data_IF_746954510069
#
_entry.id   IF_746954510069
#
_cell.length_a   1.000
_cell.length_b   1.000
_cell.length_c   1.000
_cell.angle_alpha   90.00
_cell.angle_beta   90.00
_cell.angle_gamma   90.00
#
_symmetry.space_group_name_H-M   'P 1'
#
loop_
_entity.id
_entity.type
_entity.pdbx_description
1 polymer ?
#
# COMPACT_ATOMS: atom_id res chain seq x y z
N UNK A 1 -30.44 43.82 47.71
CA UNK A 1 -30.60 44.86 47.58
C UNK A 1 -30.27 45.93 47.09
N UNK A 2 -30.45 46.67 45.76
CA UNK A 2 -31.99 46.69 45.80
C UNK A 2 -32.35 46.44 43.92
N UNK A 3 -33.43 46.86 43.56
CA UNK A 3 -34.38 47.43 42.58
C UNK A 3 -34.77 48.61 43.28
N UNK A 4 -35.19 49.59 42.36
CA UNK A 4 -35.77 49.55 41.52
C UNK A 4 -35.74 51.00 39.78
N UNK A 5 -36.30 51.16 39.16
CA UNK A 5 -37.33 52.22 38.72
C UNK A 5 -37.91 52.41 37.24
N UNK A 6 -38.77 52.31 36.73
CA UNK A 6 -39.47 52.54 35.49
C UNK A 6 -39.63 54.10 35.29
N UNK A 7 -39.01 54.25 34.07
CA UNK A 7 -39.45 56.08 34.17
C UNK A 7 -39.92 56.16 32.32
N UNK A 8 -41.83 56.00 32.03
CA UNK A 8 -41.99 56.31 30.53
C UNK A 8 -41.82 57.89 30.02
N UNK A 9 -41.73 58.14 29.32
CA UNK A 9 -41.98 59.60 28.27
C UNK A 9 -42.20 59.35 27.10
N UNK A 10 -43.53 58.99 26.62
CA UNK A 10 -44.01 60.31 25.90
C UNK A 10 -43.62 60.40 24.53
N UNK A 11 -44.88 59.59 23.51
CA UNK A 11 -44.45 59.96 22.33
C UNK A 11 -44.71 61.72 21.83
N UNK A 12 -44.36 62.29 20.82
CA UNK A 12 -45.19 63.05 20.36
C UNK A 12 -44.88 63.55 18.81
N UNK A 13 -46.14 63.49 17.66
CA UNK A 13 -45.90 63.04 16.31
C UNK A 13 -45.44 64.15 14.86
N UNK A 14 -44.96 63.73 14.19
CA UNK A 14 -44.44 63.82 13.23
C UNK A 14 -45.29 65.09 12.31
N UNK A 15 -44.66 66.02 12.01
CA UNK A 15 -45.12 67.27 11.32
C UNK A 15 -44.14 66.97 9.64
N UNK A 16 -44.86 66.13 8.90
CA UNK A 16 -44.44 65.77 7.21
C UNK A 16 -44.42 67.29 6.61
N UNK A 17 -43.37 67.84 6.41
CA UNK A 17 -42.84 68.80 5.14
C UNK A 17 -42.70 68.33 3.54
N UNK A 18 -43.76 67.97 2.61
CA UNK A 18 -43.49 67.44 1.49
C UNK A 18 -42.79 68.95 0.28
N UNK A 19 -41.71 68.04 -0.32
CA UNK A 19 -40.76 69.07 -0.97
C UNK A 19 -39.81 68.18 -2.26
N UNK A 20 -39.71 68.36 -3.25
CA UNK A 20 -38.63 67.96 -4.29
C UNK A 20 -38.14 66.81 -4.76
N UNK A 21 -39.36 66.41 -5.87
CA UNK A 21 -39.33 65.29 -6.88
C UNK A 21 -37.70 65.33 -7.83
N UNK A 22 -36.95 66.09 -7.53
CA UNK A 22 -35.72 66.19 -8.23
C UNK A 22 -34.61 65.46 -7.86
N UNK A 23 -34.31 65.10 -6.66
CA UNK A 23 -33.37 63.67 -5.81
C UNK A 23 -33.56 62.50 -6.50
N UNK A 24 -34.72 62.31 -6.83
CA UNK A 24 -34.85 60.82 -7.42
C UNK A 24 -34.60 60.46 -8.51
N UNK A 25 -34.26 60.82 -9.73
CA UNK A 25 -34.00 60.70 -10.69
C UNK A 25 -32.38 60.78 -10.66
N UNK A 26 -31.18 61.11 -10.14
CA UNK A 26 -30.48 61.33 -10.08
C UNK A 26 -29.57 60.20 -9.10
N UNK A 27 -30.46 60.01 -8.04
CA UNK A 27 -30.87 58.74 -7.00
C UNK A 27 -30.54 57.58 -7.80
N UNK A 28 -31.69 57.41 -9.16
CA UNK A 28 -31.62 56.27 -9.33
C UNK A 28 -30.52 55.77 -10.46
N UNK A 29 -29.96 57.23 -10.92
CA UNK A 29 -28.97 56.67 -11.59
C UNK A 29 -27.73 56.62 -10.96
N UNK A 30 -27.15 56.98 -9.99
CA UNK A 30 -26.07 56.43 -9.48
C UNK A 30 -26.41 55.35 -8.60
N UNK A 31 -27.28 54.99 -8.33
CA UNK A 31 -27.99 53.59 -7.69
C UNK A 31 -27.89 52.77 -8.75
N UNK A 32 -28.25 52.60 -9.98
CA UNK A 32 -28.08 51.70 -11.42
C UNK A 32 -26.85 51.49 -11.66
N UNK A 33 -25.50 52.90 -11.15
CA UNK A 33 -24.09 52.92 -11.73
C UNK A 33 -23.48 51.89 -11.20
N UNK A 34 -23.96 52.48 -8.99
CA UNK A 34 -23.10 51.37 -8.21
C UNK A 34 -24.03 50.20 -8.28
N UNK A 35 -25.10 49.86 -8.17
CA UNK A 35 -25.72 48.18 -8.40
C UNK A 35 -25.20 47.40 -9.81
N UNK A 36 -24.47 48.22 -10.88
CA UNK A 36 -24.31 47.44 -11.97
C UNK A 36 -22.61 47.47 -11.42
N UNK A 37 -22.04 48.07 -10.89
CA UNK A 37 -20.66 48.00 -10.39
C UNK A 37 -20.77 46.83 -9.37
N UNK A 38 -21.49 46.85 -8.24
CA UNK A 38 -21.79 45.99 -7.51
C UNK A 38 -21.92 44.49 -7.64
N UNK A 39 -22.86 43.79 -9.13
CA UNK A 39 -23.01 43.48 -9.96
C UNK A 39 -22.22 42.84 -10.92
N UNK A 40 -21.29 43.95 -11.13
CA UNK A 40 -19.99 43.14 -11.79
C UNK A 40 -18.84 42.81 -10.97
N UNK A 41 -18.74 43.23 -10.25
CA UNK A 41 -17.71 43.17 -9.03
C UNK A 41 -17.95 41.53 -8.31
N UNK A 42 -19.44 41.22 -8.01
CA UNK A 42 -20.09 39.94 -7.39
C UNK A 42 -19.78 39.32 -8.37
N UNK A 43 -20.04 39.56 -9.78
CA UNK A 43 -19.74 38.64 -10.58
C UNK A 43 -18.27 37.97 -10.83
N UNK A 44 -17.87 39.29 -10.95
CA UNK A 44 -16.34 38.74 -11.28
C UNK A 44 -15.78 38.23 -9.52
N UNK A 45 -16.10 38.36 -7.91
CA UNK A 45 -16.54 37.47 -6.90
C UNK A 45 -16.82 36.30 -7.24
N UNK A 46 -17.68 36.13 -7.52
CA UNK A 46 -18.81 34.71 -7.94
C UNK A 46 -18.08 34.01 -8.60
N UNK A 47 -17.07 34.07 -9.89
CA UNK A 47 -16.74 33.60 -11.13
C UNK A 47 -14.92 33.28 -10.78
N UNK A 48 -14.65 33.70 -9.47
CA UNK A 48 -13.32 33.93 -8.88
C UNK A 48 -13.15 32.84 -8.08
N UNK A 49 -14.63 33.13 -7.11
CA UNK A 49 -14.89 32.06 -5.90
C UNK A 49 -15.00 30.88 -6.97
N UNK A 50 -16.17 30.62 -7.40
CA UNK A 50 -16.25 29.54 -8.68
C UNK A 50 -15.11 28.46 -8.86
N UNK A 51 -14.14 29.45 -9.35
CA UNK A 51 -12.75 29.36 -9.69
C UNK A 51 -11.87 28.56 -9.03
N UNK A 52 -11.63 29.58 -7.46
CA UNK A 52 -11.58 28.73 -6.23
C UNK A 52 -11.98 27.57 -5.91
N UNK A 53 -13.50 27.78 -5.96
CA UNK A 53 -14.35 26.45 -5.95
C UNK A 53 -14.01 25.26 -6.99
N UNK A 54 -13.90 25.89 -7.86
CA UNK A 54 -12.81 24.81 -9.36
C UNK A 54 -12.01 24.63 -8.85
N UNK A 55 -11.30 25.49 -8.33
CA UNK A 55 -9.62 24.71 -7.97
C UNK A 55 -9.76 24.22 -6.69
N UNK A 56 -10.92 24.24 -5.93
CA UNK A 56 -10.59 23.58 -4.14
C UNK A 56 -11.70 22.77 -4.44
N UNK A 57 -12.53 22.35 -5.04
CA UNK A 57 -13.45 21.15 -5.68
C UNK A 57 -13.03 19.82 -5.54
N UNK A 58 -11.10 19.76 -5.96
CA UNK A 58 -10.49 18.60 -5.53
C UNK A 58 -10.04 18.41 -4.16
N UNK A 59 -10.66 18.00 -3.28
CA UNK A 59 -10.21 17.52 -2.11
C UNK A 59 -8.74 18.77 -1.40
N UNK A 60 -9.18 19.13 -0.50
CA UNK A 60 -8.22 19.42 0.86
C UNK A 60 -7.11 18.83 1.00
N UNK A 61 -5.68 19.39 0.85
CA UNK A 61 -4.39 18.81 1.72
C UNK A 61 -4.67 17.56 2.15
N UNK A 62 -5.59 17.75 3.46
CA UNK A 62 -5.50 17.47 4.82
C UNK A 62 -6.56 15.52 4.02
N UNK A 63 -7.41 16.51 3.75
CA UNK A 63 -8.74 15.49 2.83
C UNK A 63 -7.79 14.25 1.81
N UNK A 64 -6.66 14.83 0.94
CA UNK A 64 -6.12 13.97 -0.07
C UNK A 64 -4.82 12.57 0.75
N UNK A 65 -4.53 13.27 1.97
CA UNK A 65 -3.69 12.59 3.02
C UNK A 65 -4.47 11.48 3.83
N UNK A 66 -5.63 11.62 4.33
CA UNK A 66 -6.87 11.02 4.77
C UNK A 66 -7.03 10.06 3.71
N UNK A 67 -7.37 10.23 2.69
CA UNK A 67 -8.35 9.38 1.11
C UNK A 67 -6.56 8.39 1.31
N UNK A 68 -5.69 8.74 1.19
CA UNK A 68 -4.32 7.81 0.99
C UNK A 68 -4.21 7.01 1.99
N UNK A 69 -4.35 7.93 3.68
CA UNK A 69 -3.77 6.73 4.66
C UNK A 69 -5.27 6.21 5.35
N UNK A 70 -6.24 6.14 4.73
CA UNK A 70 -7.36 5.33 5.43
C UNK A 70 -7.02 4.09 5.42
N UNK A 71 -7.88 3.71 6.88
CA UNK A 71 -7.86 1.87 7.11
C UNK A 71 -8.31 1.02 5.73
N UNK A 72 -7.11 0.86 5.09
CA UNK A 72 -7.37 -0.71 4.09
C UNK A 72 -6.49 0.55 2.89
N UNK A 73 -6.22 1.48 2.75
CA UNK A 73 -5.49 2.13 2.16
C UNK A 73 -4.28 1.47 1.80
N UNK A 74 -3.85 0.03 2.28
CA UNK A 74 -2.35 -0.82 1.60
C UNK A 74 -2.79 -1.95 0.75
N UNK A 75 -4.49 -1.52 0.59
CA UNK A 75 -5.24 -2.65 -0.25
C UNK A 75 -6.11 -1.77 -1.64
N UNK A 76 -6.44 -0.65 -1.45
CA UNK A 76 -6.78 0.43 -2.22
C UNK A 76 -5.49 1.29 -3.08
N UNK A 77 -4.43 1.41 -2.93
CA UNK A 77 -3.46 1.95 -2.87
C UNK A 77 -2.87 1.47 -4.09
N UNK A 78 -2.83 -0.35 -4.31
CA UNK A 78 -2.62 -1.21 -5.33
C UNK A 78 -2.60 -0.74 -6.51
N UNK A 79 -4.41 0.15 -6.68
CA UNK A 79 -4.62 0.21 -7.94
C UNK A 79 -4.02 1.60 -8.11
N UNK A 80 -3.30 1.65 -9.10
CA UNK A 80 -2.63 3.30 -9.67
C UNK A 80 -3.22 4.29 -10.40
N UNK A 81 -4.69 4.05 -10.73
CA UNK A 81 -5.78 4.36 -11.28
C UNK A 81 -6.04 5.25 -10.01
N UNK A 82 -6.81 4.39 -8.74
CA UNK A 82 -7.35 4.69 -7.92
C UNK A 82 -6.76 5.89 -7.45
N UNK A 83 -5.42 5.71 -7.09
CA UNK A 83 -4.25 6.53 -5.92
C UNK A 83 -4.23 8.12 -6.95
N UNK A 84 -4.20 7.78 -8.20
CA UNK A 84 -4.10 8.96 -9.22
C UNK A 84 -5.77 10.18 -9.41
N UNK A 85 -6.60 8.95 -9.12
CA UNK A 85 -7.79 9.57 -9.69
C UNK A 85 -8.00 9.92 -10.89
N UNK A 86 -7.53 8.76 -11.73
CA UNK A 86 -7.42 8.76 -13.53
C UNK A 86 -8.50 7.79 -13.51
N UNK A 87 -9.12 7.84 -15.43
CA UNK A 87 -9.53 6.53 -15.74
C UNK A 87 -8.54 5.76 -16.57
N UNK A 88 -8.49 4.29 -16.38
CA UNK A 88 -7.57 3.48 -16.61
C UNK A 88 -7.05 4.31 -18.19
N UNK A 89 -7.71 4.84 -19.02
CA UNK A 89 -7.86 5.36 -20.69
C UNK A 89 -7.17 6.74 -20.58
N UNK A 90 -6.69 6.82 -19.65
CA UNK A 90 -6.04 8.31 -19.83
C UNK A 90 -4.74 8.35 -20.23
N UNK A 91 -4.42 9.27 -20.99
CA UNK A 91 -3.42 9.79 -21.64
C UNK A 91 -1.77 9.58 -20.93
N UNK A 92 -0.83 9.17 -21.17
CA UNK A 92 0.60 9.59 -20.49
C UNK A 92 0.44 10.48 -19.79
N UNK A 93 0.17 11.78 -20.89
CA UNK A 93 0.25 13.78 -20.69
C UNK A 93 -0.36 13.96 -19.00
N UNK A 94 -1.21 13.50 -19.26
CA UNK A 94 -2.47 13.55 -18.60
C UNK A 94 -2.36 12.73 -17.05
N UNK A 95 -1.54 11.46 -17.27
CA UNK A 95 -1.06 11.31 -15.88
C UNK A 95 -0.14 11.55 -15.28
N UNK A 96 0.84 12.32 -15.88
CA UNK A 96 2.02 13.32 -15.81
C UNK A 96 1.69 14.52 -15.18
N UNK A 97 0.41 15.12 -16.30
CA UNK A 97 -0.57 16.30 -15.52
C UNK A 97 -0.64 16.07 -13.79
N UNK A 98 -1.82 15.33 -13.25
CA UNK A 98 -2.14 14.71 -12.49
C UNK A 98 -1.44 13.93 -11.15
N UNK A 99 -0.36 12.96 -11.71
CA UNK A 99 1.12 13.18 -10.55
C UNK A 99 1.18 14.56 -9.91
N UNK A 100 1.58 15.55 -11.27
CA UNK A 100 2.22 16.85 -10.74
C UNK A 100 1.39 17.61 -9.61
N UNK A 101 0.18 17.77 -9.85
CA UNK A 101 -1.28 18.22 -9.02
C UNK A 101 -0.91 17.51 -7.75
N UNK A 102 -1.16 16.43 -7.43
CA UNK A 102 -1.79 15.58 -6.27
C UNK A 102 -0.46 15.23 -5.43
N UNK A 103 1.05 15.41 -6.20
CA UNK A 103 2.48 15.55 -5.40
C UNK A 103 2.24 16.76 -4.63
N UNK A 104 1.92 18.21 -5.10
CA UNK A 104 2.18 19.05 -4.82
C UNK A 104 1.22 19.08 -3.45
N UNK A 105 -0.11 18.93 -3.55
CA UNK A 105 -1.23 19.24 -2.34
C UNK A 105 -0.81 18.05 -1.43
N UNK A 106 -0.06 16.80 -1.56
CA UNK A 106 0.42 16.22 -0.17
C UNK A 106 1.63 16.62 0.34
N UNK A 107 2.50 17.39 -0.75
CA UNK A 107 3.84 17.37 -0.37
C UNK A 107 4.08 17.94 1.46
N UNK A 108 5.35 17.29 1.50
CA UNK A 108 5.45 17.68 2.83
C UNK A 108 5.84 18.89 3.49
N UNK A 109 6.24 19.75 2.64
CA UNK A 109 6.94 20.72 2.71
C UNK A 109 5.61 21.68 3.01
N UNK A 110 4.52 21.66 1.84
CA UNK A 110 3.45 22.69 1.84
C UNK A 110 2.38 22.12 3.31
N UNK A 111 2.63 21.28 3.86
CA UNK A 111 1.70 20.45 4.76
C UNK A 111 2.67 20.26 6.07
N UNK A 112 3.12 20.93 6.56
CA UNK A 112 4.23 20.88 7.99
C UNK A 112 3.64 20.63 9.22
N UNK A 113 2.24 20.70 9.34
CA UNK A 113 1.70 20.36 10.64
C UNK A 113 1.37 18.62 10.70
N UNK A 114 1.38 17.85 9.66
CA UNK A 114 1.57 16.88 9.03
C UNK A 114 2.11 15.90 8.20
N UNK A 115 3.99 16.86 8.41
CA UNK A 115 4.68 15.94 7.86
C UNK A 115 4.55 14.80 7.43
N UNK A 116 4.90 13.80 8.45
CA UNK A 116 5.21 12.67 8.03
C UNK A 116 3.69 11.67 7.71
N UNK A 117 2.83 12.29 8.06
CA UNK A 117 1.64 11.56 6.99
C UNK A 117 1.68 11.94 5.77
N UNK A 118 1.86 13.45 5.24
CA UNK A 118 2.14 13.88 3.80
C UNK A 118 2.96 12.66 3.16
N UNK A 119 4.47 12.69 3.89
CA UNK A 119 5.25 12.32 3.42
C UNK A 119 4.54 10.71 2.70
N UNK A 120 4.21 10.13 3.47
CA UNK A 120 3.51 8.80 3.40
C UNK A 120 2.26 8.72 2.29
N UNK A 121 1.62 10.04 2.09
CA UNK A 121 0.80 10.22 1.20
C UNK A 121 1.47 10.37 -0.52
N UNK A 122 2.54 11.06 -0.12
CA UNK A 122 3.48 11.48 -1.44
C UNK A 122 3.94 9.95 -1.94
N UNK A 123 4.37 9.40 -0.76
CA UNK A 123 4.98 8.08 -1.32
C UNK A 123 4.07 7.04 -2.27
N UNK A 124 2.53 6.90 -1.63
CA UNK A 124 1.91 6.05 -2.62
C UNK A 124 1.82 6.91 -3.85
N UNK A 125 1.22 8.49 -3.97
CA UNK A 125 1.50 8.72 -4.89
C UNK A 125 2.26 8.72 -5.94
N UNK A 126 3.73 8.47 -5.66
CA UNK A 126 5.02 8.16 -6.63
C UNK A 126 4.84 6.77 -6.78
N UNK A 127 4.24 6.11 -6.02
CA UNK A 127 4.58 4.86 -6.15
C UNK A 127 3.68 4.14 -7.44
N UNK A 128 2.45 4.64 -7.56
CA UNK A 128 1.71 4.84 -8.45
C UNK A 128 1.64 5.28 -9.70
N UNK A 129 2.48 6.22 -9.56
CA UNK A 129 2.92 7.16 -11.12
C UNK A 129 4.15 6.31 -11.83
N UNK A 130 5.15 5.75 -10.74
CA UNK A 130 6.44 5.22 -11.46
C UNK A 130 5.43 3.50 -12.00
N UNK A 131 4.54 3.26 -11.10
CA UNK A 131 4.14 1.83 -11.75
C UNK A 131 3.15 2.24 -13.09
N UNK A 132 2.73 3.44 -13.62
CA UNK A 132 2.16 3.60 -15.11
C UNK A 132 3.14 4.27 -16.10
N UNK A 133 4.88 4.71 -15.44
CA UNK A 133 5.42 5.03 -15.94
C UNK A 133 6.22 3.85 -16.76
N UNK A 134 6.32 2.73 -16.31
CA UNK A 134 7.01 1.32 -17.00
C UNK A 134 5.75 1.35 -18.18
N UNK A 135 6.10 1.20 -18.99
CA UNK A 135 5.38 0.66 -19.99
C UNK A 135 4.69 -0.50 -20.07
N UNK A 136 5.55 -1.43 -19.63
CA UNK A 136 5.53 -2.65 -19.07
C UNK A 136 4.79 -2.90 -18.09
N UNK A 137 4.49 -2.77 -17.14
CA UNK A 137 3.89 -2.34 -15.82
C UNK A 137 2.36 -1.90 -15.80
N UNK A 138 2.59 -0.82 -16.63
CA UNK A 138 1.04 0.04 -17.20
C UNK A 138 0.12 -1.09 -18.18
N UNK A 139 1.27 -1.60 -18.84
CA UNK A 139 0.04 -2.83 -20.10
C UNK A 139 -0.23 -3.82 -18.61
N UNK A 140 0.01 -4.54 -17.96
CA UNK A 140 -0.29 -5.07 -16.83
C UNK A 140 -1.27 -4.49 -15.90
N UNK A 141 -0.89 -3.84 -15.62
CA UNK A 141 -2.40 -2.88 -14.79
C UNK A 141 -3.37 -2.38 -15.76
N UNK A 142 -3.56 -2.46 -17.39
CA UNK A 142 -4.92 -2.46 -17.81
C UNK A 142 -5.10 -3.63 -18.54
N UNK A 143 -4.30 -4.70 -18.10
CA UNK A 143 -4.77 -6.32 -18.11
C UNK A 143 -5.70 -6.97 -16.84
N UNK A 144 -4.70 -6.33 -16.20
CA UNK A 144 -6.05 -6.51 -14.75
C UNK A 144 -7.30 -5.78 -14.71
N UNK A 145 -7.57 -4.34 -15.62
CA UNK A 145 -8.76 -3.46 -15.45
C UNK A 145 -9.28 -4.11 -16.50
N UNK A 146 -8.99 -4.99 -17.51
CA UNK A 146 -9.73 -5.40 -18.52
C UNK A 146 -10.30 -6.68 -18.38
N UNK A 147 -9.47 -8.05 -17.22
CA UNK A 147 -9.74 -8.52 -16.36
C UNK A 147 -11.15 -8.32 -15.81
N UNK A 148 -10.92 -7.26 -15.20
CA UNK A 148 -11.99 -6.77 -14.32
C UNK A 148 -13.26 -6.52 -14.92
N UNK A 149 -13.63 -6.27 -15.87
CA UNK A 149 -14.22 -5.48 -16.63
C UNK A 149 -14.89 -6.41 -17.27
N UNK A 150 -14.69 -7.89 -17.72
CA UNK A 150 -15.33 -9.08 -17.98
C UNK A 150 -15.82 -9.96 -17.10
N UNK A 151 -15.34 -9.81 -15.80
CA UNK A 151 -15.99 -10.39 -14.37
C UNK A 151 -16.68 -9.44 -14.38
N UNK A 152 -17.16 -8.47 -13.87
CA UNK A 152 -18.31 -7.64 -14.27
C UNK A 152 -19.23 -7.74 -14.89
N UNK A 153 -18.99 -8.35 -16.27
CA UNK A 153 -19.78 -8.27 -17.75
C UNK A 153 -20.68 -9.58 -17.26
N UNK A 154 -19.67 -10.60 -17.05
CA UNK A 154 -20.08 -12.25 -16.62
C UNK A 154 -20.95 -12.19 -15.27
N UNK A 155 -20.72 -11.52 -14.38
CA UNK A 155 -21.56 -11.24 -13.47
C UNK A 155 -23.33 -10.74 -13.58
N UNK A 156 -22.40 -9.48 -14.46
CA UNK A 156 -24.23 -8.81 -14.85
C UNK A 156 -25.14 -10.02 -15.40
N UNK A 157 -24.35 -10.44 -16.74
CA UNK A 157 -25.21 -11.50 -17.35
C UNK A 157 -25.42 -12.80 -16.09
N UNK A 158 -25.25 -13.09 -15.44
CA UNK A 158 -25.45 -14.36 -14.68
C UNK A 158 -26.46 -13.28 -13.90
N UNK A 159 -26.48 -12.73 -13.27
CA UNK A 159 -27.63 -11.75 -13.16
C UNK A 159 -29.46 -11.65 -13.85
N UNK A 160 -29.06 -11.15 -14.60
CA UNK A 160 -29.85 -11.04 -15.80
C UNK A 160 -30.76 -12.57 -16.43
N UNK A 161 -30.10 -13.48 -16.01
CA UNK A 161 -29.94 -14.99 -16.52
C UNK A 161 -30.80 -15.62 -15.32
N UNK A 162 -30.68 -15.12 -13.61
CA UNK A 162 -31.55 -15.87 -12.65
C UNK A 162 -32.60 -14.81 -12.37
N UNK A 163 -32.71 -13.28 -12.66
CA UNK A 163 -33.62 -12.64 -12.00
C UNK A 163 -34.36 -11.87 -13.18
N UNK A 164 -34.94 -12.67 -14.11
CA UNK A 164 -35.34 -12.36 -15.54
C UNK A 164 -36.34 -11.69 -14.70
N UNK A 165 -36.31 -10.29 -15.87
CA UNK A 165 -37.16 -9.52 -15.58
C UNK A 165 -37.62 -8.27 -14.95
N UNK A 166 -36.20 -8.24 -13.88
CA UNK A 166 -36.21 -7.11 -12.76
C UNK A 166 -35.14 -6.33 -13.22
N UNK A 167 -34.80 -4.70 -12.37
CA UNK A 167 -34.12 -4.16 -12.76
C UNK A 167 -32.91 -4.48 -12.17
N UNK A 168 -31.68 -4.46 -12.39
CA UNK A 168 -30.49 -4.70 -11.69
C UNK A 168 -29.64 -3.58 -11.64
N UNK A 169 -29.26 -3.32 -10.37
CA UNK A 169 -28.32 -2.00 -9.78
C UNK A 169 -27.22 -1.78 -11.00
N UNK A 170 -26.61 -2.74 -11.58
CA UNK A 170 -25.18 -2.96 -12.33
C UNK A 170 -25.94 -2.07 -13.47
N UNK A 171 -27.18 -2.13 -14.26
CA UNK A 171 -27.54 -1.32 -15.46
C UNK A 171 -27.54 -0.07 -14.88
N UNK A 172 -27.42 0.64 -14.10
CA UNK A 172 -27.09 2.01 -14.24
C UNK A 172 -25.31 2.06 -14.28
N UNK A 173 -25.01 3.75 -15.03
CA UNK A 173 -23.99 3.68 -15.01
C UNK A 173 -23.17 4.03 -13.73
N UNK A 174 -23.76 4.60 -12.95
CA UNK A 174 -22.96 4.76 -11.71
C UNK A 174 -22.41 2.96 -11.15
N UNK A 175 -23.54 2.38 -10.98
CA UNK A 175 -23.55 1.10 -10.31
C UNK A 175 -22.68 -0.31 -11.52
N UNK A 176 -22.50 0.10 -12.80
CA UNK A 176 -21.52 -0.23 -13.57
C UNK A 176 -19.92 -0.31 -12.82
N UNK A 177 -20.10 1.19 -13.31
CA UNK A 177 -19.05 2.16 -12.59
C UNK A 177 -17.83 1.52 -10.77
N UNK A 178 -19.33 1.62 -9.76
CA UNK A 178 -18.81 1.03 -9.01
C UNK A 178 -18.51 -0.95 -8.76
N UNK A 179 -19.32 -1.66 -9.47
CA UNK A 179 -18.92 -2.93 -9.20
C UNK A 179 -17.76 -3.15 -9.95
N UNK A 180 -17.13 -2.07 -11.32
CA UNK A 180 -16.12 -2.41 -11.76
C UNK A 180 -14.83 -2.03 -10.39
N UNK A 181 -15.19 -0.69 -10.12
CA UNK A 181 -14.48 -0.26 -9.10
C UNK A 181 -14.07 -1.66 -8.11
N UNK A 182 -15.19 -2.11 -7.39
CA UNK A 182 -14.79 -2.85 -6.62
C UNK A 182 -13.98 -4.47 -7.46
N UNK A 183 -14.47 -4.87 -8.58
CA UNK A 183 -13.69 -5.92 -8.92
C UNK A 183 -12.41 -5.56 -9.23
N UNK A 184 -12.35 -4.43 -9.42
CA UNK A 184 -10.87 -4.46 -9.95
C UNK A 184 -9.80 -4.11 -8.87
N UNK A 185 -10.37 -3.12 -7.77
CA UNK A 185 -9.51 -3.08 -6.64
C UNK A 185 -9.15 -4.48 -5.67
N UNK A 186 -10.20 -5.35 -5.68
CA UNK A 186 -9.87 -6.89 -5.49
C UNK A 186 -9.29 -7.64 -6.40
N UNK A 187 -8.85 -7.37 -7.37
CA UNK A 187 -7.92 -8.17 -8.48
C UNK A 187 -6.25 -7.51 -8.43
N UNK A 188 -6.29 -6.27 -8.04
CA UNK A 188 -4.82 -5.58 -7.53
C UNK A 188 -4.86 -6.26 -6.35
N UNK A 189 -5.42 -6.25 -5.32
CA UNK A 189 -5.19 -6.79 -4.16
C UNK A 189 -5.23 -8.33 -4.54
N UNK A 190 -5.31 -9.09 -4.80
CA UNK A 190 -5.37 -10.67 -5.22
C UNK A 190 -4.19 -10.79 -6.02
N UNK A 191 -3.24 -10.44 -7.06
CA UNK A 191 -1.96 -10.02 -7.46
C UNK A 191 -1.24 -10.00 -6.51
N UNK A 192 -1.01 -8.40 -5.58
CA UNK A 192 -0.32 -8.47 -4.64
C UNK A 192 -0.49 -9.24 -3.64
N UNK A 193 -1.96 -10.20 -2.95
CA UNK A 193 -0.92 -11.06 -1.99
C UNK A 193 -0.51 -12.29 -2.91
N UNK A 194 -0.79 -12.83 -4.14
CA UNK A 194 0.38 -13.90 -4.92
C UNK A 194 1.60 -13.77 -4.83
N UNK A 195 1.73 -12.08 -5.35
CA UNK A 195 2.97 -12.18 -5.45
C UNK A 195 4.43 -12.07 -4.16
N UNK A 196 3.63 -11.57 -2.79
CA UNK A 196 4.26 -11.69 -1.53
C UNK A 196 4.41 -13.44 -1.37
N UNK A 197 3.48 -14.06 -1.70
CA UNK A 197 3.34 -15.59 -1.32
C UNK A 197 4.54 -16.12 -1.81
N UNK A 198 4.68 -15.37 -2.97
CA UNK A 198 5.78 -16.52 -4.23
C UNK A 198 6.85 -15.96 -3.80
N UNK A 199 7.32 -15.11 -3.47
CA UNK A 199 8.66 -13.94 -2.61
C UNK A 199 8.93 -14.56 -1.61
N UNK A 200 7.92 -15.24 -0.33
CA UNK A 200 8.16 -15.77 0.40
C UNK A 200 8.77 -17.02 0.26
N UNK A 201 8.06 -17.90 -1.01
CA UNK A 201 8.18 -18.93 -0.87
C UNK A 201 9.49 -19.27 -1.30
N UNK A 202 10.08 -18.56 -2.03
CA UNK A 202 11.62 -17.82 -2.46
C UNK A 202 12.13 -18.15 -1.88
N UNK A 203 11.61 -17.40 -0.95
CA UNK A 203 13.11 -16.67 0.09
C UNK A 203 13.18 -18.07 1.06
N UNK A 204 11.99 -18.77 1.85
CA UNK A 204 12.34 -20.27 2.54
C UNK A 204 13.59 -21.26 1.14
N UNK A 205 13.11 -21.47 -0.10
CA UNK A 205 13.14 -21.96 -0.74
C UNK A 205 15.31 -21.76 -0.73
N UNK A 206 15.65 -20.57 -1.01
CA UNK A 206 17.01 -20.00 -1.06
C UNK A 206 17.48 -20.26 0.16
N UNK A 207 16.51 -20.00 1.47
CA UNK A 207 17.39 -20.50 3.15
C UNK A 207 17.24 -21.90 3.08
N UNK A 208 16.55 -22.42 2.53
CA UNK A 208 17.03 -24.47 2.81
C UNK A 208 18.29 -24.44 2.35
N UNK A 209 18.34 -24.48 1.04
CA UNK A 209 19.20 -24.13 0.08
C UNK A 209 20.78 -24.06 0.56
N UNK A 210 20.92 -22.69 1.15
CA UNK A 210 21.57 -21.91 2.19
C UNK A 210 22.15 -22.40 2.89
N UNK A 211 21.13 -23.78 4.06
CA UNK A 211 21.35 -24.46 4.86
C UNK A 211 21.86 -25.75 4.12
N UNK A 212 21.19 -26.31 3.77
CA UNK A 212 21.77 -27.85 2.89
C UNK A 212 22.96 -27.40 2.23
N UNK A 213 23.67 -26.51 1.56
CA UNK A 213 25.61 -26.14 1.22
C UNK A 213 26.02 -26.13 2.34
N UNK A 214 25.34 -25.17 3.20
CA UNK A 214 26.75 -25.01 4.78
C UNK A 214 26.55 -26.87 5.42
N UNK A 215 25.61 -27.20 5.93
CA UNK A 215 25.90 -28.98 6.13
C UNK A 215 26.15 -29.92 5.70
N UNK A 216 26.25 -29.40 4.07
CA UNK A 216 27.09 -30.24 3.38
C UNK A 216 28.68 -29.76 3.23
N UNK A 217 28.76 -28.35 2.96
CA UNK A 217 30.42 -28.23 3.67
C UNK A 217 30.86 -29.12 5.18
N UNK A 218 30.02 -28.55 5.98
CA UNK A 218 30.72 -29.04 7.37
C UNK A 218 30.13 -30.68 7.13
N UNK A 219 29.34 -31.05 6.90
CA UNK A 219 29.99 -32.75 6.66
C UNK A 219 31.01 -33.10 5.97
N UNK A 220 32.05 -32.65 5.07
CA UNK A 220 32.72 -32.88 4.18
C UNK A 220 33.93 -32.40 4.71
N UNK A 221 33.95 -31.33 5.65
CA UNK A 221 35.26 -30.70 6.75
C UNK A 221 35.22 -31.70 7.65
N UNK A 222 33.81 -32.51 8.49
CA UNK A 222 34.27 -33.27 9.67
C UNK A 222 34.65 -34.66 8.59
N UNK A 223 34.18 -34.80 7.61
CA UNK A 223 34.82 -36.08 7.47
C UNK A 223 36.26 -35.96 6.80
N UNK A 224 36.69 -35.10 6.31
CA UNK A 224 38.25 -34.36 5.95
C UNK A 224 38.88 -35.06 7.40
N UNK A 225 38.75 -34.43 8.45
CA UNK A 225 39.57 -34.14 9.68
C UNK A 225 39.23 -35.54 9.98
N UNK A 226 38.13 -36.25 9.96
CA UNK A 226 38.19 -37.46 10.73
C UNK A 226 39.01 -38.90 9.67
N UNK A 227 39.38 -38.51 7.97
CA UNK A 227 40.26 -39.49 7.18
C UNK A 227 41.53 -39.05 7.78
N UNK A 228 41.55 -37.63 7.79
CA UNK A 228 43.24 -37.10 8.60
C UNK A 228 43.44 -37.61 9.34
N UNK A 229 42.54 -37.69 11.15
CA UNK A 229 42.86 -38.50 12.03
C UNK A 229 43.01 -39.97 12.24
N UNK A 230 42.31 -40.36 11.36
CA UNK A 230 42.76 -41.82 10.75
C UNK A 230 43.91 -42.33 9.88
N UNK A 231 44.26 -41.53 9.32
CA UNK A 231 45.34 -41.83 8.69
C UNK A 231 46.68 -41.35 9.68
N UNK A 232 46.45 -40.41 10.75
CA UNK A 232 47.40 -39.89 11.38
C UNK A 232 48.12 -40.83 12.61
N UNK A 233 46.58 -41.79 12.85
CA UNK A 233 46.49 -42.33 14.02
C UNK A 233 47.16 -43.92 13.36
N UNK A 234 47.26 -44.16 12.09
CA UNK A 234 47.89 -45.15 11.24
C UNK A 234 48.69 -46.15 11.75
N UNK A 235 50.02 -45.54 12.10
CA UNK A 235 51.17 -46.22 12.98
C UNK A 235 51.05 -46.47 14.26
N UNK A 236 50.36 -46.12 15.06
CA UNK A 236 50.05 -46.46 16.25
C UNK A 236 48.86 -47.63 16.39
N UNK A 237 48.58 -47.22 15.46
CA UNK A 237 47.04 -48.57 15.31
C UNK A 237 47.34 -49.91 14.90
N UNK A 238 48.66 -49.73 14.08
CA UNK A 238 49.80 -50.70 13.87
C UNK A 238 50.14 -51.19 13.84
N UNK A 239 51.24 -50.86 15.27
CA UNK A 239 51.93 -50.75 16.29
C UNK A 239 51.53 -51.72 17.39
N UNK A 240 50.66 -51.50 17.80
CA UNK A 240 49.22 -51.81 18.55
C UNK A 240 48.73 -53.09 18.05
N UNK A 241 48.71 -53.59 16.87
CA UNK A 241 48.34 -54.90 16.07
C UNK A 241 49.04 -55.22 16.18
N UNK A 242 50.14 -55.40 15.90
CA UNK A 242 51.60 -55.83 16.02
C UNK A 242 52.11 -56.05 16.89
N UNK A 243 51.92 -55.78 17.94
CA UNK A 243 51.99 -56.35 19.35
C UNK A 243 51.22 -57.01 19.77
N UNK A 244 49.55 -56.84 19.39
CA UNK A 244 48.47 -57.90 19.59
C UNK A 244 48.70 -59.13 19.38
N UNK A 245 49.46 -59.37 17.79
CA UNK A 245 49.81 -60.33 17.27
C UNK A 245 50.81 -61.21 17.96
N UNK A 246 51.80 -60.46 18.14
CA UNK A 246 53.18 -60.76 18.99
C UNK A 246 52.88 -61.68 20.55
N UNK A 247 51.98 -60.95 20.97
CA UNK A 247 51.21 -61.66 22.59
C UNK A 247 50.08 -63.01 21.91
N UNK A 248 49.19 -62.94 20.71
CA UNK A 248 48.53 -64.20 20.19
C UNK A 248 49.40 -64.86 20.27
N UNK A 249 50.50 -65.65 19.09
CA UNK A 249 51.47 -66.10 18.92
C UNK A 249 52.17 -66.62 20.29
N UNK A 250 52.18 -65.60 21.32
CA UNK A 250 52.89 -66.26 22.82
C UNK A 250 52.16 -67.05 23.61
N UNK A 251 50.42 -66.90 22.91
CA UNK A 251 49.41 -67.47 23.91
C UNK A 251 49.05 -69.04 23.06
N UNK A 252 49.11 -69.07 21.83
CA UNK A 252 49.36 -70.35 21.27
C UNK A 252 50.36 -71.11 21.69
N UNK A 253 51.48 -70.85 21.87
CA UNK A 253 52.19 -72.12 23.24
C UNK A 253 51.83 -72.44 24.39
N UNK A 254 50.97 -71.61 24.83
CA UNK A 254 50.58 -72.25 26.59
C UNK A 254 48.94 -72.74 26.24
N UNK A 255 48.18 -73.22 26.11
CA UNK A 255 47.63 -74.64 26.18
C UNK A 255 46.46 -74.68 27.21
N UNK A 256 45.67 -73.62 27.35
CA UNK A 256 44.75 -73.32 28.51
C UNK A 256 44.13 -71.75 28.83
N UNK A 257 43.02 -71.11 28.00
CA UNK A 257 42.14 -70.81 28.74
C UNK A 257 41.19 -69.93 27.85
N UNK A 258 40.25 -69.95 27.74
CA UNK A 258 38.87 -69.48 27.18
C UNK A 258 39.09 -68.08 26.75
N UNK A 259 38.67 -67.45 25.62
CA UNK A 259 39.05 -65.51 25.52
C UNK A 259 37.79 -64.87 26.30
N UNK A 260 38.06 -63.72 26.66
CA UNK A 260 37.29 -63.01 27.20
C UNK A 260 37.05 -62.34 25.99
N UNK A 261 35.86 -62.31 25.49
CA UNK A 261 35.29 -61.68 24.14
C UNK A 261 35.20 -60.36 24.23
N UNK A 262 36.07 -60.14 23.18
CA UNK A 262 36.54 -58.51 22.39
C UNK A 262 35.28 -57.60 22.71
N UNK A 263 35.51 -56.77 23.59
CA UNK A 263 34.17 -56.13 23.44
C UNK A 263 34.73 -54.26 22.73
N UNK A 264 33.78 -54.34 21.70
CA UNK A 264 34.21 -53.75 20.55
C UNK A 264 34.23 -52.02 21.67
N UNK A 265 35.46 -51.13 21.43
CA UNK A 265 35.38 -50.00 21.96
C UNK A 265 34.11 -49.11 21.94
N UNK A 266 33.75 -49.04 23.39
CA UNK A 266 32.24 -47.89 23.43
C UNK A 266 32.47 -46.44 22.54
N UNK A 267 31.37 -46.22 21.87
CA UNK A 267 31.40 -45.13 20.91
C UNK A 267 31.29 -44.39 22.21
N UNK A 268 32.36 -42.79 22.14
CA UNK A 268 32.39 -42.07 23.12
C UNK A 268 31.97 -40.74 22.29
N UNK A 269 29.88 -40.57 22.43
CA UNK A 269 30.09 -39.10 22.05
C UNK A 269 30.80 -37.97 22.22
N UNK A 270 31.40 -37.70 21.29
CA UNK A 270 32.08 -36.10 21.41
C UNK A 270 30.95 -35.20 22.25
N UNK A 271 31.38 -34.91 23.58
CA UNK A 271 30.58 -33.61 23.97
C UNK A 271 30.56 -32.80 23.53
N UNK A 272 29.01 -32.21 23.29
CA UNK A 272 29.00 -30.82 23.04
C UNK A 272 29.22 -30.16 24.12
#
# INVERSE_FOLDING_TARGET
>A
MASPTEQTIKEEPLLFNSSGSEQSTTINQEYSVTKKQEDETYEQFYSEVKAIEKRDSVLTPEQQINRLLRPGATYFNLNPYEVLQIDPSTSFEDIAKQYRRLSMLVHPDKNPTMTDRASLAFEAINKAYKMLEDEKERKKCIEVVEEARERVDKMIQEKRLKYKNQPIEEDTTEGYKKSLWSVTCKLFADIERLRVREESNKAEERKRKAEETTDREERTKLRKEWDKNYEESRETRVNSWKSFQTVAKAKDTVKGKAPMLFKPPKYKPEAR
#
